data_IF_342866424325
#
_entry.id   IF_342866424325
#
_cell.length_a   1.000
_cell.length_b   1.000
_cell.length_c   1.000
_cell.angle_alpha   90.00
_cell.angle_beta   90.00
_cell.angle_gamma   90.00
#
_symmetry.space_group_name_H-M   'P 1'
#
loop_
_entity.id
_entity.type
_entity.pdbx_description
1 polymer ?
#
# COMPACT_ATOMS: atom_id res chain seq x y z
N UNK A 1 38.75 55.97 58.12
CA UNK A 1 38.69 54.80 58.93
C UNK A 1 37.87 53.72 57.88
N UNK A 2 38.59 52.79 57.68
CA UNK A 2 37.31 51.52 57.30
C UNK A 2 36.77 51.46 56.02
N UNK A 3 36.97 51.61 54.32
CA UNK A 3 36.46 50.90 53.34
C UNK A 3 36.31 49.48 53.64
N UNK A 4 35.14 48.93 53.27
CA UNK A 4 35.05 47.12 53.34
C UNK A 4 35.53 47.29 51.85
N UNK A 5 36.76 46.05 51.84
CA UNK A 5 37.06 45.26 50.54
C UNK A 5 35.99 44.14 50.79
N UNK A 6 35.25 44.33 49.78
CA UNK A 6 34.42 42.96 48.94
C UNK A 6 35.00 41.72 48.25
N UNK A 7 35.84 40.47 48.91
CA UNK A 7 36.09 39.57 47.78
C UNK A 7 34.67 38.93 46.91
N UNK A 8 35.02 39.10 45.54
CA UNK A 8 34.66 38.13 44.82
C UNK A 8 34.95 36.23 44.40
N UNK A 9 34.24 35.99 45.49
CA UNK A 9 34.25 34.53 45.07
C UNK A 9 33.61 34.21 43.46
N UNK A 10 34.49 34.00 42.88
CA UNK A 10 34.09 33.28 41.60
C UNK A 10 34.17 31.73 41.17
N UNK A 11 32.26 31.53 41.47
CA UNK A 11 31.80 29.94 41.22
C UNK A 11 31.60 29.61 39.71
N UNK A 12 32.54 29.41 40.04
CA UNK A 12 32.65 27.93 38.51
C UNK A 12 32.16 27.03 38.41
N UNK A 13 30.49 27.47 37.53
CA UNK A 13 29.51 26.59 37.65
C UNK A 13 30.25 25.44 36.61
N UNK A 14 30.76 23.80 36.46
CA UNK A 14 31.07 23.11 36.05
C UNK A 14 29.83 22.11 35.44
N UNK A 15 29.48 22.62 34.47
CA UNK A 15 28.28 21.91 33.39
C UNK A 15 28.92 20.78 33.28
N UNK A 16 28.11 19.67 34.01
CA UNK A 16 28.54 18.03 33.81
C UNK A 16 27.81 17.76 32.21
N UNK A 17 28.64 17.63 31.68
CA UNK A 17 28.10 16.99 30.49
C UNK A 17 27.81 15.93 30.24
N UNK A 18 26.14 15.28 30.50
CA UNK A 18 25.86 14.52 30.76
C UNK A 18 26.67 13.82 29.22
N UNK A 19 27.19 12.38 29.50
CA UNK A 19 27.20 11.48 28.26
C UNK A 19 26.21 11.25 26.84
N UNK A 20 26.19 11.81 26.02
CA UNK A 20 25.34 11.72 24.72
C UNK A 20 25.21 10.43 24.51
N UNK A 21 24.47 9.59 24.78
CA UNK A 21 23.80 8.23 24.84
C UNK A 21 24.42 7.75 23.47
N UNK A 22 25.28 6.95 23.16
CA UNK A 22 25.66 6.24 22.20
C UNK A 22 24.52 6.04 21.00
N UNK A 23 24.61 5.81 20.41
CA UNK A 23 23.44 5.67 19.30
C UNK A 23 23.50 4.54 19.57
N UNK A 24 22.61 3.43 19.31
CA UNK A 24 22.40 1.69 19.48
C UNK A 24 23.49 1.31 18.43
N UNK A 25 24.13 0.60 18.55
CA UNK A 25 25.14 0.04 17.37
C UNK A 25 24.11 -0.65 16.46
N UNK A 26 24.31 -0.30 15.60
CA UNK A 26 23.53 -0.84 14.03
C UNK A 26 24.05 -2.38 14.18
N UNK A 27 23.08 -3.31 13.42
CA UNK A 27 23.03 -4.68 13.61
C UNK A 27 23.89 -4.80 12.33
N UNK A 28 24.44 -4.85 11.75
CA UNK A 28 25.08 -4.42 10.37
C UNK A 28 26.19 -3.26 10.41
N UNK A 29 27.52 -3.71 9.61
CA UNK A 29 28.25 -2.74 8.93
C UNK A 29 27.59 -1.27 8.18
N UNK A 30 28.05 -0.33 8.39
CA UNK A 30 27.57 0.48 7.80
C UNK A 30 28.44 0.36 6.34
N UNK A 31 29.43 -0.09 6.11
CA UNK A 31 29.96 -0.25 4.67
C UNK A 31 29.25 -1.45 4.04
N UNK A 32 29.02 -2.41 4.42
CA UNK A 32 27.94 -3.04 3.64
C UNK A 32 26.65 -2.73 2.86
N UNK A 33 26.12 -1.79 3.71
CA UNK A 33 25.02 -1.36 3.50
C UNK A 33 25.45 -0.60 2.19
N UNK A 34 26.41 0.82 2.22
CA UNK A 34 27.06 1.87 1.29
C UNK A 34 27.20 0.49 0.37
N UNK A 35 28.43 -0.32 -0.18
CA UNK A 35 28.57 -1.04 -0.92
C UNK A 35 27.04 -1.69 -1.89
N UNK A 36 26.18 -2.51 -0.99
CA UNK A 36 24.69 -2.76 -1.72
C UNK A 36 24.09 -1.39 -2.14
N UNK A 37 24.11 -0.40 -1.59
CA UNK A 37 23.19 0.88 -2.26
C UNK A 37 24.02 0.88 -3.33
N UNK A 38 25.91 1.51 -3.21
CA UNK A 38 26.29 1.84 -4.26
C UNK A 38 26.12 1.30 -5.80
N UNK A 39 25.88 0.45 -5.87
CA UNK A 39 25.87 -0.94 -7.18
C UNK A 39 24.46 -0.51 -7.68
N UNK A 40 23.22 0.30 -7.13
CA UNK A 40 22.10 0.74 -7.88
C UNK A 40 22.13 2.32 -8.27
N UNK A 41 21.20 2.30 -9.14
CA UNK A 41 20.41 3.21 -9.78
C UNK A 41 20.00 4.40 -8.58
N UNK A 42 21.02 5.51 -8.99
CA UNK A 42 21.05 6.59 -8.10
C UNK A 42 20.16 7.28 -7.30
N UNK A 43 18.71 7.28 -7.95
CA UNK A 43 17.18 7.19 -7.54
C UNK A 43 17.16 6.38 -6.22
N UNK A 44 17.11 5.56 -6.36
CA UNK A 44 16.92 4.03 -5.48
C UNK A 44 17.60 3.56 -4.76
N UNK A 45 18.78 4.08 -4.38
CA UNK A 45 19.86 4.16 -3.47
C UNK A 45 19.15 3.79 -1.99
N UNK A 46 18.54 5.25 -1.56
CA UNK A 46 17.60 5.30 -0.41
C UNK A 46 17.10 4.06 0.01
N UNK A 47 16.16 3.77 -0.83
CA UNK A 47 15.12 2.70 -0.80
C UNK A 47 15.83 0.99 -0.41
N UNK A 48 17.04 0.90 -1.37
CA UNK A 48 17.68 -0.30 -1.00
C UNK A 48 18.32 0.10 0.47
N UNK A 49 18.32 1.17 0.95
CA UNK A 49 19.36 1.43 2.44
C UNK A 49 18.09 0.90 3.25
N UNK A 50 16.81 1.50 2.78
CA UNK A 50 15.92 1.11 4.18
C UNK A 50 15.59 -0.09 3.76
N UNK A 51 15.57 -0.83 2.58
CA UNK A 51 15.16 -2.20 2.70
C UNK A 51 16.20 -3.16 3.36
N UNK A 52 17.42 -2.84 3.54
CA UNK A 52 18.83 -3.54 3.85
C UNK A 52 18.38 -3.48 5.48
N UNK A 53 18.21 -1.67 6.18
CA UNK A 53 18.42 -1.60 7.41
C UNK A 53 17.12 -2.11 8.20
N UNK A 54 15.93 -2.29 7.07
CA UNK A 54 14.46 -2.66 7.71
C UNK A 54 14.67 -4.08 8.58
N UNK A 55 15.56 -5.09 7.55
CA UNK A 55 15.21 -5.92 7.75
C UNK A 55 14.45 -7.04 7.84
N UNK A 56 13.99 -8.31 7.23
CA UNK A 56 13.04 -9.40 6.97
C UNK A 56 11.74 -8.63 7.58
N UNK A 57 11.93 -7.96 8.99
CA UNK A 57 10.60 -6.90 9.53
C UNK A 57 9.86 -6.14 8.82
N UNK A 58 10.25 -5.48 8.16
CA UNK A 58 9.60 -4.51 6.77
C UNK A 58 10.04 -4.95 5.76
N UNK A 59 10.71 -6.37 5.19
CA UNK A 59 10.87 -6.16 4.16
C UNK A 59 9.82 -6.39 3.04
N UNK A 60 8.52 -7.15 3.22
CA UNK A 60 7.26 -6.62 2.32
C UNK A 60 7.37 -5.03 2.29
N UNK A 61 7.30 -4.47 2.82
CA UNK A 61 6.79 -2.80 3.52
C UNK A 61 8.01 -2.06 2.35
N UNK A 62 9.37 -2.36 2.44
CA UNK A 62 10.38 -1.65 1.60
C UNK A 62 10.72 -2.11 0.13
N UNK A 63 10.13 -3.31 -0.20
CA UNK A 63 10.16 -4.05 -0.90
C UNK A 63 9.03 -3.62 -2.21
N UNK A 64 7.87 -3.12 -1.67
CA UNK A 64 6.61 -3.28 -2.22
C UNK A 64 7.20 -0.95 -2.63
N UNK A 65 8.06 -0.62 -1.62
CA UNK A 65 8.15 0.57 -2.15
C UNK A 65 9.12 0.85 -2.76
N UNK A 66 10.18 -0.33 -3.11
CA UNK A 66 10.94 0.16 -3.98
C UNK A 66 11.05 -0.50 -5.31
N UNK A 67 9.93 -1.27 -5.27
CA UNK A 67 9.34 -1.70 -6.75
C UNK A 67 8.35 -0.53 -7.49
N UNK A 68 7.73 -0.25 -6.95
CA UNK A 68 7.13 1.10 -7.43
C UNK A 68 8.03 2.27 -7.49
N UNK A 69 8.71 2.60 -6.68
CA UNK A 69 9.81 3.72 -6.89
C UNK A 69 10.70 3.44 -8.17
N UNK A 70 10.95 2.07 -8.27
CA UNK A 70 11.73 1.35 -9.75
C UNK A 70 10.63 1.53 -10.62
N UNK A 71 9.80 1.46 -10.74
CA UNK A 71 8.86 1.61 -12.19
C UNK A 71 8.48 3.40 -12.28
N UNK A 72 8.59 4.01 -11.50
CA UNK A 72 8.60 5.37 -11.61
C UNK A 72 9.57 6.11 -12.36
N UNK A 73 10.96 5.49 -12.13
CA UNK A 73 12.55 5.14 -12.81
C UNK A 73 12.75 5.18 -13.60
N UNK A 74 11.59 3.96 -14.49
CA UNK A 74 12.14 3.18 -15.37
C UNK A 74 12.95 1.62 -15.16
N UNK A 75 13.15 1.23 -14.25
CA UNK A 75 14.56 0.51 -13.89
C UNK A 75 13.06 -1.18 -13.56
N UNK A 76 13.01 -1.28 -14.66
CA UNK A 76 11.84 -2.17 -14.81
C UNK A 76 12.32 -3.99 -13.89
N UNK A 77 13.55 -4.26 -14.09
CA UNK A 77 14.00 -5.29 -13.66
C UNK A 77 13.95 -5.32 -12.53
N UNK A 78 14.58 -4.34 -11.64
CA UNK A 78 14.30 -3.60 -9.94
C UNK A 78 12.99 -3.77 -9.84
N UNK A 79 12.14 -3.16 -10.26
CA UNK A 79 10.93 -3.34 -9.64
C UNK A 79 9.88 -4.82 -9.90
N UNK A 80 10.31 -5.53 -11.14
CA UNK A 80 9.87 -7.06 -11.31
C UNK A 80 10.39 -8.03 -9.97
N UNK A 81 11.50 -7.63 -9.58
CA UNK A 81 12.59 -8.48 -8.52
C UNK A 81 11.71 -7.96 -7.04
N UNK A 82 11.72 -6.56 -7.02
CA UNK A 82 10.46 -6.13 -5.57
C UNK A 82 9.50 -6.70 -5.56
N UNK A 83 8.90 -7.06 -6.34
CA UNK A 83 7.02 -7.61 -6.17
C UNK A 83 7.59 -9.10 -6.04
N UNK A 84 8.00 -9.50 -6.95
CA UNK A 84 8.16 -10.79 -6.75
C UNK A 84 9.28 -11.57 -5.13
N UNK A 85 10.00 -10.61 -4.90
CA UNK A 85 10.47 -11.30 -3.48
C UNK A 85 9.48 -10.23 -2.70
N UNK A 86 8.35 -9.90 -2.75
CA UNK A 86 7.12 -9.26 -1.92
C UNK A 86 5.81 -9.94 -1.75
N UNK A 87 5.95 -10.56 -3.11
CA UNK A 87 4.54 -11.69 -3.33
C UNK A 87 5.32 -12.76 -2.62
N UNK A 88 6.44 -12.92 -2.94
CA UNK A 88 7.08 -14.83 -2.27
C UNK A 88 6.57 -14.48 -0.84
N UNK A 89 6.65 -13.15 -0.22
CA UNK A 89 7.28 -13.19 1.56
C UNK A 89 5.36 -12.89 1.90
N UNK A 90 4.78 -12.63 1.17
CA UNK A 90 2.72 -12.21 1.28
C UNK A 90 1.95 -14.16 1.30
N UNK A 91 2.99 -15.00 0.10
CA UNK A 91 2.06 -16.46 -0.14
C UNK A 91 2.65 -16.85 0.48
N UNK A 92 4.23 -17.05 1.62
CA UNK A 92 4.74 -17.81 2.40
C UNK A 92 3.86 -18.05 3.72
N UNK A 93 2.73 -16.40 3.66
CA UNK A 93 1.79 -17.28 5.11
C UNK A 93 0.54 -18.37 4.82
N UNK A 94 0.74 -18.24 3.68
CA UNK A 94 -0.37 -19.56 3.00
C UNK A 94 -0.13 -20.85 3.17
N UNK A 95 1.49 -20.95 3.01
CA UNK A 95 2.12 -22.66 2.88
C UNK A 95 1.38 -23.54 4.05
N UNK A 96 0.19 -24.38 3.44
CA UNK A 96 -0.23 -25.64 4.49
C UNK A 96 0.80 -26.97 4.52
N UNK A 97 1.82 -26.19 5.30
CA UNK A 97 2.31 -28.08 5.74
C UNK A 97 2.26 -27.99 7.76
N UNK A 98 1.95 -29.18 7.64
CA UNK A 98 1.86 -29.26 9.47
C UNK A 98 3.49 -28.54 10.19
N UNK A 99 4.18 -28.53 10.07
CA UNK A 99 5.31 -27.81 10.24
C UNK A 99 5.07 -26.15 10.08
N UNK A 100 4.38 -25.43 9.27
CA UNK A 100 3.49 -23.95 9.25
C UNK A 100 2.41 -24.29 10.38
N UNK A 101 1.91 -24.89 10.49
CA UNK A 101 0.78 -25.08 11.57
C UNK A 101 1.62 -24.79 13.29
N UNK A 102 2.92 -25.58 13.11
CA UNK A 102 3.67 -25.67 14.50
C UNK A 102 4.54 -24.39 14.36
N UNK A 103 5.05 -23.76 13.41
CA UNK A 103 5.77 -22.24 12.90
C UNK A 103 4.69 -21.31 13.44
N UNK A 104 2.82 -21.52 13.02
CA UNK A 104 1.82 -20.23 13.29
C UNK A 104 1.91 -20.23 14.77
N UNK A 105 1.91 -21.54 15.75
CA UNK A 105 1.72 -21.17 16.87
C UNK A 105 2.86 -20.95 17.56
N UNK A 106 4.08 -21.23 17.31
CA UNK A 106 5.34 -20.84 17.82
C UNK A 106 5.31 -19.44 17.62
N UNK A 107 5.57 -19.02 15.61
CA UNK A 107 5.52 -17.52 15.89
C UNK A 107 4.25 -16.95 16.26
N UNK A 108 2.98 -17.28 16.51
CA UNK A 108 2.02 -15.83 17.17
C UNK A 108 2.50 -16.16 18.83
N UNK A 109 3.59 -16.11 19.30
CA UNK A 109 4.50 -15.84 20.38
C UNK A 109 5.39 -14.92 20.38
N UNK A 110 6.14 -15.95 19.14
CA UNK A 110 7.86 -14.94 19.07
C UNK A 110 7.70 -14.23 18.32
N UNK A 111 6.83 -13.99 17.03
CA UNK A 111 6.69 -13.14 16.13
C UNK A 111 5.98 -11.81 15.95
N UNK A 112 5.92 -11.21 17.28
CA UNK A 112 5.75 -9.64 16.92
C UNK A 112 6.22 -8.85 16.34
N UNK A 113 5.33 -8.59 14.94
CA UNK A 113 5.65 -7.76 14.06
C UNK A 113 6.08 -7.84 12.66
N UNK A 114 6.24 -9.01 12.05
CA UNK A 114 6.81 -8.43 10.64
C UNK A 114 6.03 -8.14 9.58
N UNK A 115 5.66 -7.14 9.05
CA UNK A 115 4.99 -6.05 8.13
C UNK A 115 4.26 -6.93 7.06
N UNK A 116 3.06 -7.89 6.47
CA UNK A 116 2.78 -8.29 5.51
C UNK A 116 1.86 -7.25 5.06
N UNK A 117 1.34 -6.22 4.82
CA UNK A 117 0.54 -5.08 4.99
C UNK A 117 -0.82 -5.46 5.04
N UNK A 118 -1.51 -4.83 5.03
CA UNK A 118 -3.44 -4.90 5.09
C UNK A 118 -3.98 -5.73 3.67
N UNK A 119 -4.91 -6.30 3.20
CA UNK A 119 -5.14 -6.72 2.29
C UNK A 119 -5.66 -6.03 0.84
N UNK A 120 -5.78 -4.86 1.27
CA UNK A 120 -5.75 -4.15 -0.11
C UNK A 120 -4.13 -3.07 -0.30
N UNK A 121 -3.02 -3.71 0.62
CA UNK A 121 -1.86 -3.47 0.57
C UNK A 121 -1.17 -4.68 -0.53
N UNK A 122 -1.42 -5.79 0.16
CA UNK A 122 -1.16 -6.93 -0.94
C UNK A 122 -1.98 -6.98 -2.25
N UNK A 123 -2.85 -6.37 -2.26
CA UNK A 123 -3.47 -6.73 -3.15
C UNK A 123 -3.11 -5.60 -4.31
N UNK A 124 -2.28 -4.33 -3.63
CA UNK A 124 -1.61 -3.54 -4.56
C UNK A 124 -0.36 -4.11 -5.35
N UNK A 125 0.31 -4.94 -4.25
CA UNK A 125 1.18 -5.66 -5.23
C UNK A 125 1.27 -6.35 -5.99
N UNK A 126 -0.06 -7.61 -5.76
CA UNK A 126 -0.26 -7.96 -7.31
C UNK A 126 -0.70 -7.33 -8.86
N UNK A 127 -1.18 -6.03 -8.18
CA UNK A 127 -2.21 -4.91 -9.00
C UNK A 127 -0.24 -4.44 -10.11
N UNK A 128 0.72 -4.03 -9.46
CA UNK A 128 1.88 -3.26 -9.78
C UNK A 128 2.83 -4.68 -10.27
N UNK A 129 2.77 -5.84 -10.42
CA UNK A 129 2.99 -6.86 -10.64
C UNK A 129 2.37 -7.51 -11.80
N UNK A 130 1.34 -7.13 -12.33
CA UNK A 130 0.51 -7.34 -13.14
C UNK A 130 0.77 -6.27 -14.40
N UNK A 131 0.76 -5.18 -13.53
CA UNK A 131 1.39 -3.85 -14.95
C UNK A 131 2.35 -3.97 -15.53
N UNK A 132 3.31 -4.83 -14.85
CA UNK A 132 4.65 -5.01 -15.27
C UNK A 132 4.96 -6.37 -16.18
N UNK A 133 4.18 -7.42 -15.93
CA UNK A 133 3.20 -8.52 -16.79
C UNK A 133 2.98 -7.88 -18.23
N UNK A 134 1.88 -6.53 -18.02
CA UNK A 134 1.19 -6.52 -19.39
C UNK A 134 2.48 -5.31 -20.02
N UNK A 135 2.91 -4.86 -19.30
CA UNK A 135 4.35 -4.41 -19.89
C UNK A 135 4.84 -5.31 -21.03
N UNK A 136 5.26 -6.02 -20.18
CA UNK A 136 6.34 -7.22 -21.03
C UNK A 136 5.47 -8.41 -22.13
N UNK A 137 4.19 -8.01 -22.29
CA UNK A 137 3.55 -8.39 -23.23
C UNK A 137 2.96 -10.22 -22.59
N UNK A 138 2.91 -10.32 -21.14
CA UNK A 138 2.99 -11.68 -20.86
C UNK A 138 1.53 -11.84 -19.69
N UNK A 139 0.33 -11.61 -20.72
CA UNK A 139 -1.00 -11.20 -20.48
C UNK A 139 -1.39 -12.35 -19.49
N UNK A 140 -1.25 -13.64 -19.97
CA UNK A 140 -1.30 -14.90 -18.94
C UNK A 140 -0.68 -14.45 -17.45
N UNK A 141 0.77 -14.41 -16.90
CA UNK A 141 0.87 -14.22 -15.80
C UNK A 141 0.16 -12.86 -15.26
N UNK A 142 0.14 -11.98 -16.17
CA UNK A 142 -0.74 -10.46 -16.29
C UNK A 142 -2.07 -10.42 -15.44
N UNK A 143 -2.52 -12.03 -16.27
CA UNK A 143 -4.32 -12.30 -15.30
C UNK A 143 -3.68 -13.23 -14.05
N UNK A 144 -3.19 -13.70 -14.32
CA UNK A 144 -2.73 -14.77 -12.57
C UNK A 144 -2.81 -13.82 -11.91
N UNK A 145 -2.20 -12.71 -12.02
CA UNK A 145 -1.05 -11.94 -10.88
C UNK A 145 -2.54 -10.87 -10.32
N UNK A 146 -3.64 -10.38 -11.19
CA UNK A 146 -4.85 -9.45 -10.63
C UNK A 146 -5.82 -10.58 -10.37
N UNK A 147 -6.13 -11.89 -10.79
CA UNK A 147 -7.08 -12.71 -9.66
C UNK A 147 -6.12 -12.85 -8.70
N UNK A 148 -4.70 -12.89 -8.00
CA UNK A 148 -4.24 -12.98 -7.05
C UNK A 148 -3.88 -11.79 -5.97
N UNK A 149 -4.58 -10.68 -6.59
CA UNK A 149 -5.00 -9.60 -5.45
C UNK A 149 -6.30 -9.90 -5.10
N UNK A 150 -7.37 -10.25 -6.00
CA UNK A 150 -8.82 -10.55 -5.33
C UNK A 150 -8.72 -11.73 -4.52
N UNK A 151 -7.90 -12.60 -4.68
CA UNK A 151 -7.64 -13.58 -3.06
C UNK A 151 -6.89 -12.92 -1.66
N UNK A 152 -6.78 -11.97 -2.01
CA UNK A 152 -6.16 -10.90 -0.77
C UNK A 152 -6.92 -10.81 0.43
N UNK A 153 -8.42 -10.64 0.06
CA UNK A 153 -9.64 -10.72 0.51
C UNK A 153 -10.03 -11.89 1.66
N UNK A 154 -10.15 -12.65 0.94
CA UNK A 154 -11.08 -13.69 1.27
C UNK A 154 -10.57 -14.82 2.53
N UNK A 155 -9.56 -14.49 3.10
CA UNK A 155 -8.66 -15.12 4.08
C UNK A 155 -8.87 -14.74 5.85
N UNK A 156 -10.04 -13.62 5.69
CA UNK A 156 -10.61 -13.28 6.97
C UNK A 156 -11.26 -14.75 6.86
N UNK A 157 -11.32 -15.73 8.46
CA UNK A 157 -11.83 -16.82 8.71
C UNK A 157 -13.37 -17.33 8.35
N UNK A 158 -14.06 -16.30 7.94
CA UNK A 158 -15.59 -16.18 7.65
C UNK A 158 -16.21 -15.72 6.77
N UNK A 159 -15.64 -15.23 5.31
CA UNK A 159 -16.33 -14.30 4.41
C UNK A 159 -16.32 -15.48 2.83
N UNK A 160 -17.36 -15.03 2.41
CA UNK A 160 -17.51 -15.53 1.17
C UNK A 160 -16.46 -14.77 0.08
N UNK A 161 -15.66 -15.48 -1.00
CA UNK A 161 -15.84 -14.66 -1.99
C UNK A 161 -16.24 -13.21 -2.67
N UNK A 162 -15.77 -12.37 -2.23
CA UNK A 162 -16.60 -11.31 -2.74
C UNK A 162 -15.70 -10.73 -3.90
N UNK A 163 -16.00 -9.91 -5.08
CA UNK A 163 -15.15 -9.75 -6.21
C UNK A 163 -15.24 -8.54 -6.48
N UNK A 164 -14.59 -7.54 -5.30
CA UNK A 164 -15.82 -6.33 -5.38
C UNK A 164 -14.21 -5.31 -5.96
N UNK A 165 -13.51 -5.53 -6.16
CA UNK A 165 -12.07 -5.53 -6.85
C UNK A 165 -12.34 -4.82 -8.24
N UNK A 166 -13.14 -3.69 -8.75
CA UNK A 166 -13.86 -3.63 -10.53
C UNK A 166 -12.52 -3.42 -11.05
N UNK A 167 -11.47 -2.67 -10.56
CA UNK A 167 -10.20 -2.69 -11.32
C UNK A 167 -9.59 -4.17 -11.60
N UNK A 168 -9.04 -4.66 -10.62
CA UNK A 168 -9.00 -6.25 -11.13
C UNK A 168 -9.75 -6.82 -11.93
N UNK A 169 -11.22 -7.23 -11.58
CA UNK A 169 -11.88 -7.46 -12.54
C UNK A 169 -12.07 -7.18 -14.05
N UNK A 170 -11.35 -5.80 -14.58
CA UNK A 170 -11.13 -5.50 -15.43
C UNK A 170 -10.19 -5.64 -16.62
N UNK A 171 -8.47 -5.52 -15.56
CA UNK A 171 -7.59 -5.81 -15.75
C UNK A 171 -7.36 -7.04 -15.77
N UNK A 172 -8.35 -8.38 -15.54
CA UNK A 172 -8.29 -9.48 -16.20
C UNK A 172 -8.73 -9.52 -17.24
N UNK A 173 -10.13 -8.98 -17.60
CA UNK A 173 -10.63 -9.04 -18.74
C UNK A 173 -9.55 -8.84 -20.03
N UNK A 174 -9.07 -7.46 -19.59
CA UNK A 174 -8.35 -6.84 -20.97
C UNK A 174 -7.31 -7.81 -20.63
N UNK A 175 -6.71 -8.61 -20.00
CA UNK A 175 -5.20 -9.28 -20.11
C UNK A 175 -5.57 -10.36 -21.06
N UNK A 176 -6.90 -10.87 -20.46
CA UNK A 176 -7.44 -12.20 -21.31
C UNK A 176 -8.01 -11.98 -22.62
N UNK A 177 -8.42 -10.85 -23.40
CA UNK A 177 -8.99 -10.33 -24.28
C UNK A 177 -7.43 -10.12 -25.38
N UNK A 178 -6.47 -9.45 -24.62
CA UNK A 178 -4.96 -9.37 -25.13
C UNK A 178 -4.25 -10.79 -25.67
N UNK A 179 -4.40 -11.87 -24.78
CA UNK A 179 -4.27 -13.05 -25.25
C UNK A 179 -4.86 -13.64 -25.78
N UNK A 180 -6.06 -13.32 -26.76
CA UNK A 180 -6.75 -13.32 -27.40
C UNK A 180 -8.03 -14.40 -27.09
N UNK A 181 -8.11 -14.36 -25.64
CA UNK A 181 -9.24 -15.11 -25.54
C UNK A 181 -10.68 -14.63 -25.04
N UNK A 182 -11.81 -14.76 -24.75
CA UNK A 182 -13.02 -13.92 -24.32
C UNK A 182 -12.76 -13.14 -22.86
N UNK A 183 -12.52 -11.99 -22.78
CA UNK A 183 -12.75 -11.87 -21.46
C UNK A 183 -14.08 -10.93 -21.13
N UNK A 184 -15.16 -11.35 -21.79
CA UNK A 184 -16.51 -10.28 -21.34
C UNK A 184 -16.79 -10.16 -19.87
N UNK A 185 -16.75 -11.64 -19.65
CA UNK A 185 -17.35 -12.49 -18.22
C UNK A 185 -16.61 -10.98 -16.98
N UNK A 186 -15.13 -11.39 -17.26
CA UNK A 186 -14.46 -10.56 -16.24
C UNK A 186 -14.94 -8.46 -16.31
N UNK A 187 -15.25 -8.26 -17.27
CA UNK A 187 -15.70 -7.25 -17.90
C UNK A 187 -17.21 -6.79 -16.82
N UNK A 188 -17.55 -7.69 -17.29
CA UNK A 188 -19.07 -7.92 -16.78
C UNK A 188 -19.11 -7.98 -14.84
N UNK A 189 -18.24 -8.30 -14.42
CA UNK A 189 -18.09 -8.51 -13.33
C UNK A 189 -17.93 -6.87 -12.59
N UNK A 190 -16.60 -6.58 -13.69
CA UNK A 190 -16.02 -4.87 -13.35
C UNK A 190 -16.95 -3.96 -13.86
N UNK A 191 -18.11 -3.82 -14.26
CA UNK A 191 -19.43 -3.03 -14.50
C UNK A 191 -20.34 -3.35 -13.46
N UNK A 192 -20.27 -4.49 -12.95
CA UNK A 192 -21.12 -5.03 -11.74
C UNK A 192 -20.78 -4.13 -10.06
N UNK A 193 -19.38 -4.37 -10.26
CA UNK A 193 -18.88 -3.66 -9.27
C UNK A 193 -18.48 -2.30 -9.28
N UNK A 194 -18.65 -1.42 -10.18
CA UNK A 194 -18.27 -0.02 -10.68
C UNK A 194 -19.20 0.32 -11.72
N UNK A 195 -20.44 0.68 -11.80
CA UNK A 195 -21.70 1.06 -12.62
C UNK A 195 -20.75 2.35 -13.59
N UNK A 196 -19.77 2.98 -13.51
CA UNK A 196 -19.39 3.85 -14.00
C UNK A 196 -18.58 3.43 -14.97
N UNK A 197 -18.01 2.41 -15.40
CA UNK A 197 -17.50 1.59 -15.88
C UNK A 197 -17.75 1.06 -17.36
N UNK A 198 -17.22 1.08 -18.50
CA UNK A 198 -17.48 0.28 -19.79
C UNK A 198 -16.34 -0.67 -20.61
N UNK A 199 -17.13 -1.68 -20.78
CA UNK A 199 -16.23 -2.63 -21.14
C UNK A 199 -15.32 -2.20 -22.57
N UNK A 200 -14.19 -2.28 -23.25
CA UNK A 200 -13.39 -2.06 -24.41
C UNK A 200 -14.23 -1.77 -25.19
N UNK A 201 -13.73 -0.85 -26.45
CA UNK A 201 -14.54 -1.43 -28.38
C UNK A 201 -13.64 -2.84 -28.43
N UNK A 202 -14.36 -3.22 -29.40
CA UNK A 202 -13.79 -4.49 -29.92
C UNK A 202 -12.65 -4.42 -30.31
N UNK A 203 -11.84 -3.61 -30.53
CA UNK A 203 -11.00 -3.48 -31.71
C UNK A 203 -10.03 -2.42 -30.91
N UNK A 204 -10.05 -1.85 -29.57
CA UNK A 204 -9.24 -1.32 -28.37
C UNK A 204 -7.79 -2.24 -28.12
N UNK A 205 -7.17 -1.82 -28.12
CA UNK A 205 -5.67 -2.79 -27.92
C UNK A 205 -4.52 -1.35 -27.02
N UNK A 206 -5.39 -0.58 -26.97
CA UNK A 206 -4.41 0.56 -25.67
C UNK A 206 -5.46 0.37 -24.62
N UNK A 207 -4.41 0.60 -23.31
CA UNK A 207 -5.22 0.35 -21.89
C UNK A 207 -3.98 1.52 -21.43
N UNK A 208 -4.50 2.49 -21.19
CA UNK A 208 -4.47 3.94 -20.02
C UNK A 208 -5.14 3.61 -18.94
N UNK A 209 -3.70 3.41 -17.82
CA UNK A 209 -3.83 3.77 -16.18
C UNK A 209 -3.62 5.41 -15.92
N UNK A 210 -4.37 5.69 -14.97
CA UNK A 210 -3.91 6.73 -14.22
C UNK A 210 -4.12 6.70 -12.55
N UNK A 211 -2.89 6.62 -11.78
CA UNK A 211 -3.15 6.99 -10.54
C UNK A 211 -3.51 8.33 -10.26
N UNK A 212 -4.38 8.28 -9.24
CA UNK A 212 -4.56 10.09 -8.61
C UNK A 212 -4.40 9.87 -6.63
N UNK A 213 -4.52 10.79 -6.48
CA UNK A 213 -4.27 10.83 -5.14
C UNK A 213 -2.87 9.97 -4.28
N UNK A 214 -2.79 10.36 -3.12
CA UNK A 214 -2.00 8.98 -2.05
C UNK A 214 -2.92 8.77 -1.12
N UNK A 215 -3.34 7.52 -0.76
CA UNK A 215 -4.08 7.41 0.09
C UNK A 215 -4.44 5.48 -0.14
N UNK A 216 -4.63 4.82 1.12
CA UNK A 216 -5.61 5.03 2.35
C UNK A 216 -4.18 5.93 3.11
N UNK A 217 -4.60 6.58 4.09
CA UNK A 217 -3.69 6.95 5.76
C UNK A 217 -4.00 6.06 7.06
N UNK A 218 -3.00 5.51 7.29
CA UNK A 218 -3.33 4.60 8.28
C UNK A 218 -3.05 5.21 9.72
N UNK A 219 -3.92 5.05 10.21
CA UNK A 219 -4.29 5.93 12.09
C UNK A 219 -4.14 5.31 13.27
N UNK A 220 -4.17 5.43 14.44
CA UNK A 220 -4.65 4.89 15.20
C UNK A 220 -5.97 6.24 15.97
N UNK A 221 -6.85 5.07 16.36
CA UNK A 221 -7.81 5.83 16.77
C UNK A 221 -7.71 6.56 18.26
N UNK A 222 -8.21 7.41 18.19
CA UNK A 222 -7.68 8.77 19.07
C UNK A 222 -7.91 7.98 21.18
N UNK A 223 -8.91 7.49 21.18
CA UNK A 223 -9.35 7.10 22.38
C UNK A 223 -9.07 5.55 22.30
N UNK A 224 -8.53 4.88 21.60
CA UNK A 224 -8.23 3.13 21.50
C UNK A 224 -6.84 3.13 20.77
N UNK A 225 -6.10 3.50 21.02
CA UNK A 225 -4.56 3.16 20.59
C UNK A 225 -4.23 1.64 20.07
N UNK A 226 -5.12 0.65 20.41
CA UNK A 226 -4.94 -0.62 19.93
C UNK A 226 -5.50 -0.81 18.59
N UNK A 227 -6.68 0.12 18.36
CA UNK A 227 -7.19 0.17 17.51
C UNK A 227 -6.91 1.24 15.74
N UNK A 228 -6.70 0.01 14.68
CA UNK A 228 -5.88 0.90 13.54
C UNK A 228 -7.83 1.69 12.97
N UNK A 229 -7.13 2.36 12.33
CA UNK A 229 -8.44 3.42 11.47
C UNK A 229 -7.45 3.83 9.94
N UNK A 230 -8.23 3.87 9.10
CA UNK A 230 -8.21 4.67 7.98
C UNK A 230 -8.75 6.25 7.67
N UNK A 231 -8.04 6.42 7.23
CA UNK A 231 -8.34 8.26 6.73
C UNK A 231 -8.17 8.27 5.20
N UNK A 232 -8.70 9.08 4.58
CA UNK A 232 -8.47 9.71 3.10
C UNK A 232 -7.43 10.31 3.44
N UNK A 233 -6.14 10.56 2.15
CA UNK A 233 -5.23 11.45 2.58
C UNK A 233 -5.98 12.68 1.94
N UNK A 234 -5.46 13.64 2.53
CA UNK A 234 -5.86 15.01 2.42
C UNK A 234 -4.80 15.77 1.49
N UNK A 235 -5.30 16.93 0.93
CA UNK A 235 -4.81 17.99 -0.12
C UNK A 235 -4.41 17.47 -1.28
N UNK A 236 -5.10 16.72 -1.86
CA UNK A 236 -4.96 16.00 -3.34
C UNK A 236 -6.34 16.49 -3.96
N UNK A 237 -6.56 17.64 -4.85
CA UNK A 237 -7.16 18.59 -5.23
C UNK A 237 -7.77 17.41 -6.99
N UNK A 238 -6.82 16.04 -7.52
CA UNK A 238 -7.40 15.58 -8.36
C UNK A 238 -8.51 14.31 -8.19
N UNK A 239 -9.50 14.16 -9.00
CA UNK A 239 -10.53 13.97 -9.00
C UNK A 239 -10.96 12.64 -10.05
N UNK A 240 -9.83 12.95 -11.19
CA UNK A 240 -10.02 12.59 -12.55
C UNK A 240 -8.49 12.76 -13.31
N UNK A 241 -8.64 11.59 -14.78
CA UNK A 241 -7.35 12.20 -15.66
C UNK A 241 -7.95 12.08 -17.49
N UNK A 242 -7.57 12.97 -17.80
CA UNK A 242 -8.45 13.07 -19.33
C UNK A 242 -6.68 12.70 -20.25
N UNK A 243 -6.82 11.35 -20.84
CA UNK A 243 -5.73 11.14 -21.66
C UNK A 243 -5.89 11.86 -22.76
N UNK A 244 -4.85 11.96 -23.49
CA UNK A 244 -4.74 12.38 -25.28
C UNK A 244 -3.81 11.36 -25.97
N UNK A 245 -4.14 10.69 -26.90
CA UNK A 245 -3.57 9.47 -27.61
C UNK A 245 -3.67 10.35 -28.82
N UNK A 246 -1.77 10.55 -29.40
CA UNK A 246 -1.38 10.81 -30.57
C UNK A 246 -1.01 9.94 -31.43
N UNK A 247 -1.59 9.66 -32.11
CA UNK A 247 -1.23 8.56 -33.37
C UNK A 247 -0.52 9.50 -33.96
N UNK A 248 0.66 8.24 -35.01
CA UNK A 248 1.86 8.75 -35.92
C UNK A 248 0.98 9.61 -37.00
N UNK A 249 -0.19 9.21 -37.68
CA UNK A 249 -0.85 9.57 -38.71
C UNK A 249 -2.35 10.14 -37.87
N UNK A 250 -3.11 10.75 -38.02
CA UNK A 250 -4.30 11.36 -38.00
C UNK A 250 -4.24 12.45 -36.62
N UNK A 251 -5.75 12.71 -35.79
CA UNK A 251 -5.82 14.24 -34.72
C UNK A 251 -5.73 13.21 -34.02
N UNK A 252 -4.99 13.82 -32.69
CA UNK A 252 -5.38 13.34 -31.24
C UNK A 252 -6.33 13.27 -30.53
N UNK A 253 -6.82 12.19 -29.99
CA UNK A 253 -7.83 11.87 -28.97
C UNK A 253 -7.72 12.13 -27.77
N UNK A 254 -8.69 13.17 -27.25
CA UNK A 254 -8.95 12.81 -26.01
C UNK A 254 -9.87 11.84 -25.31
N UNK A 255 -9.44 11.53 -23.89
CA UNK A 255 -10.67 9.94 -23.49
C UNK A 255 -10.48 10.49 -22.34
N UNK A 256 -11.53 10.31 -21.78
CA UNK A 256 -12.20 10.55 -20.25
C UNK A 256 -11.53 9.19 -19.66
N UNK A 257 -10.82 9.48 -18.28
CA UNK A 257 -10.20 8.58 -17.23
C UNK A 257 -11.79 8.10 -16.33
N UNK A 258 -12.21 7.22 -16.78
CA UNK A 258 -12.88 5.92 -15.87
C UNK A 258 -12.40 5.88 -14.23
N UNK A 259 -12.81 6.29 -12.78
CA UNK A 259 -12.00 5.80 -11.98
C UNK A 259 -12.88 4.40 -11.82
N UNK A 260 -12.02 3.51 -11.80
CA UNK A 260 -12.19 1.96 -11.72
C UNK A 260 -12.13 1.43 -10.06
N UNK A 261 -11.59 2.27 -9.32
CA UNK A 261 -11.65 1.92 -7.81
C UNK A 261 -10.93 2.72 -7.29
N UNK A 262 -11.82 3.18 -6.06
CA UNK A 262 -11.00 3.92 -4.38
C UNK A 262 -9.87 2.43 -3.76
N UNK A 263 -9.02 2.64 -3.62
CA UNK A 263 -7.82 2.11 -2.61
C UNK A 263 -8.22 2.12 -1.43
N UNK A 264 -8.70 3.69 -1.25
CA UNK A 264 -9.12 3.95 0.10
C UNK A 264 -10.46 3.38 0.86
N UNK A 265 -11.56 3.27 -0.53
CA UNK A 265 -12.99 1.73 0.07
C UNK A 265 -12.15 0.60 0.39
N UNK A 266 -11.01 0.12 -0.37
CA UNK A 266 -11.01 -1.34 -0.62
C UNK A 266 -10.06 -1.62 1.28
N UNK A 267 -9.31 -0.07 1.27
CA UNK A 267 -8.77 -0.67 3.03
C UNK A 267 -9.71 -0.57 4.00
N UNK A 268 -10.97 -0.02 3.68
CA UNK A 268 -12.02 0.36 4.55
C UNK A 268 -13.17 -0.74 4.72
N UNK A 269 -13.34 -0.97 3.78
CA UNK A 269 -14.44 -2.40 3.61
C UNK A 269 -13.82 -3.95 3.13
N UNK A 270 -12.51 -4.39 3.04
CA UNK A 270 -11.75 -4.95 3.07
C UNK A 270 -11.49 -6.20 4.27
N UNK A 271 -11.51 -7.38 4.56
CA UNK A 271 -10.65 -7.93 5.38
C UNK A 271 -11.64 -8.00 6.72
N UNK A 272 -13.20 -7.99 6.82
CA UNK A 272 -13.91 -8.19 7.53
C UNK A 272 -14.59 -6.73 8.34
N UNK A 273 -14.32 -5.44 7.72
CA UNK A 273 -14.09 -4.46 8.05
C UNK A 273 -15.68 -3.73 6.94
N UNK A 274 -16.45 -3.92 7.73
CA UNK A 274 -18.00 -3.62 6.98
C UNK A 274 -18.02 -1.69 6.96
N UNK A 275 -17.79 -1.12 5.69
CA UNK A 275 -18.45 -0.04 5.99
C UNK A 275 -19.38 0.60 4.89
N UNK A 276 -20.77 0.14 5.98
CA UNK A 276 -21.81 0.86 5.79
C UNK A 276 -22.62 1.23 6.61
N UNK A 277 -22.55 1.71 7.67
CA UNK A 277 -22.83 2.45 8.82
C UNK A 277 -22.76 3.84 8.86
N UNK A 278 -21.38 4.50 8.12
CA UNK A 278 -20.84 6.19 8.69
C UNK A 278 -21.51 6.91 7.70
N UNK A 279 -21.76 6.47 6.39
CA UNK A 279 -22.29 7.64 5.23
C UNK A 279 -23.07 8.07 5.31
N UNK A 280 -23.76 7.94 5.87
CA UNK A 280 -25.54 8.09 6.18
C UNK A 280 -26.17 9.06 7.22
N UNK A 281 -24.71 8.85 8.50
CA UNK A 281 -24.44 9.56 9.63
C UNK A 281 -23.72 11.19 9.32
N UNK A 282 -24.02 11.68 8.88
CA UNK A 282 -23.05 13.27 8.51
C UNK A 282 -23.83 14.52 9.58
N UNK A 283 -24.93 14.21 10.42
CA UNK A 283 -25.31 14.85 11.28
C UNK A 283 -24.91 14.65 12.78
N UNK A 284 -24.55 13.98 13.10
CA UNK A 284 -24.41 13.30 14.16
C UNK A 284 -22.72 13.61 14.67
N UNK A 285 -22.21 13.94 13.80
CA UNK A 285 -20.38 13.92 14.30
C UNK A 285 -20.02 15.39 15.15
N UNK A 286 -20.99 15.95 15.49
CA UNK A 286 -21.37 17.04 16.76
C UNK A 286 -21.64 16.56 17.88
N UNK A 287 -20.89 16.66 19.04
CA UNK A 287 -21.37 16.05 20.16
C UNK A 287 -22.12 15.14 21.02
N UNK A 288 -20.92 13.91 21.25
CA UNK A 288 -21.16 12.92 22.08
C UNK A 288 -19.85 12.40 22.62
N UNK A 289 -18.88 13.20 23.71
CA UNK A 289 -18.10 12.49 24.29
C UNK A 289 -18.80 12.10 25.72
N UNK A 290 -18.55 10.70 26.02
CA UNK A 290 -18.47 10.19 27.28
C UNK A 290 -19.76 9.78 27.93
N UNK A 291 -21.19 9.35 27.60
CA UNK A 291 -22.17 9.27 29.04
C UNK A 291 -22.82 8.01 28.22
N UNK A 292 -23.37 7.63 26.83
CA UNK A 292 -23.98 6.61 26.35
C UNK A 292 -23.60 5.17 26.22
N UNK A 293 -22.20 4.57 26.64
CA UNK A 293 -22.15 3.55 26.75
C UNK A 293 -23.02 2.36 27.64
N UNK A 294 -23.70 2.96 28.68
CA UNK A 294 -24.04 1.97 29.52
C UNK A 294 -25.70 2.27 29.65
N UNK A 295 -26.30 3.17 28.95
CA UNK A 295 -27.85 3.23 29.02
C UNK A 295 -28.15 2.59 27.84
N UNK A 296 -27.93 2.62 26.85
CA UNK A 296 -28.04 2.26 25.17
C UNK A 296 -27.96 0.79 25.38
N UNK A 297 -26.86 -0.03 25.86
CA UNK A 297 -26.94 -1.71 26.35
C UNK A 297 -28.51 -2.11 26.67
N UNK A 298 -29.04 -1.01 27.83
CA UNK A 298 -29.71 -2.32 28.60
C UNK A 298 -31.34 -1.53 27.64
N UNK A 299 -31.33 -0.40 27.05
CA UNK A 299 -32.36 -0.45 26.28
C UNK A 299 -32.48 -1.85 25.43
N UNK A 300 -31.36 -1.75 24.65
CA UNK A 300 -31.56 -3.24 23.29
C UNK A 300 -31.86 -4.29 24.07
N UNK A 301 -31.40 -4.57 25.10
CA UNK A 301 -32.03 -6.42 26.10
C UNK A 301 -33.88 -6.01 26.15
N UNK A 302 -33.93 -5.42 26.55
CA UNK A 302 -35.69 -4.90 27.04
C UNK A 302 -36.57 -5.08 26.18
N UNK A 303 -36.50 -4.81 24.58
CA UNK A 303 -37.23 -4.56 23.22
C UNK A 303 -36.95 -5.55 22.47
N UNK A 304 -37.28 -7.08 22.40
CA UNK A 304 -36.86 -8.28 22.04
C UNK A 304 -37.78 -7.81 20.71
N UNK A 305 -37.20 -7.76 19.57
CA UNK A 305 -37.38 -7.96 18.34
C UNK A 305 -36.52 -7.62 17.10
N UNK A 306 -36.59 -8.38 16.23
CA UNK A 306 -35.25 -8.29 14.88
C UNK A 306 -34.90 -6.82 14.48
N UNK A 307 -35.66 -5.84 14.76
CA UNK A 307 -34.79 -4.81 14.15
C UNK A 307 -34.22 -4.25 15.89
N UNK A 308 -33.91 -5.12 16.78
CA UNK A 308 -33.09 -4.59 17.73
C UNK A 308 -31.93 -5.20 17.51
N UNK A 309 -31.51 -6.61 17.15
CA UNK A 309 -30.50 -6.55 16.69
C UNK A 309 -29.63 -6.16 15.99
N UNK A 310 -29.89 -5.31 15.35
CA UNK A 310 -28.95 -4.55 14.23
C UNK A 310 -28.14 -3.13 15.04
N UNK A 311 -28.97 -2.72 16.11
CA UNK A 311 -28.72 -1.89 16.26
C UNK A 311 -28.04 -2.06 17.67
N UNK A 312 -27.76 -3.14 17.46
CA UNK A 312 -26.21 -3.73 19.08
C UNK A 312 -25.06 -4.26 18.30
N UNK A 313 -25.72 -3.93 16.71
CA UNK A 313 -23.78 -4.63 16.06
C UNK A 313 -23.50 -3.04 15.71
N UNK A 314 -23.94 -1.82 15.74
CA UNK A 314 -22.90 -0.92 15.81
C UNK A 314 -22.38 -0.33 17.09
N UNK A 315 -22.28 -0.95 18.17
CA UNK A 315 -21.45 -1.42 19.45
C UNK A 315 -20.51 -2.18 19.56
N UNK A 316 -21.32 -3.64 19.09
CA UNK A 316 -20.81 -5.04 19.71
C UNK A 316 -19.66 -5.75 18.57
N UNK A 317 -19.92 -4.88 17.51
CA UNK A 317 -18.60 -6.05 16.49
C UNK A 317 -17.22 -5.38 17.24
N UNK A 318 -16.91 -4.76 17.77
CA UNK A 318 -15.62 -4.23 18.54
C UNK A 318 -15.19 -4.96 19.50
N UNK A 319 -15.80 -6.14 19.74
CA UNK A 319 -15.49 -7.33 21.06
C UNK A 319 -14.86 -8.57 20.95
N UNK A 320 -14.17 -8.61 20.23
CA UNK A 320 -13.82 -9.97 19.70
C UNK A 320 -11.95 -9.94 19.41
N UNK A 321 -11.79 -9.41 20.39
CA UNK A 321 -10.00 -9.28 21.06
C UNK A 321 -9.87 -8.98 21.94
N UNK A 322 -10.28 -9.84 23.06
CA UNK A 322 -9.93 -10.24 24.46
C UNK A 322 -8.53 -10.78 24.95
N UNK A 323 -8.33 -9.72 25.39
CA UNK A 323 -6.88 -10.43 26.42
C UNK A 323 -5.70 -10.92 25.38
N UNK A 324 -4.75 -10.46 24.76
CA UNK A 324 -3.30 -10.91 24.93
C UNK A 324 -2.54 -9.26 24.60
N UNK A 325 -2.29 -8.79 25.95
CA UNK A 325 -1.35 -7.09 25.97
C UNK A 325 -1.81 -6.31 25.10
N UNK A 326 -2.13 -5.17 25.59
CA UNK A 326 -2.13 -3.80 25.05
C UNK A 326 -1.45 -3.69 24.32
N UNK A 327 -1.43 -3.64 23.15
CA UNK A 327 -0.18 -3.41 22.24
C UNK A 327 -0.82 -2.13 21.23
N UNK A 328 -0.44 -1.48 20.87
CA UNK A 328 -0.70 0.05 20.37
C UNK A 328 -0.96 -1.07 18.37
N UNK A 329 -1.85 -0.69 17.98
CA UNK A 329 -1.63 -1.18 16.46
C UNK A 329 -0.68 -0.52 15.58
N UNK A 330 -0.37 -1.22 14.62
CA UNK A 330 0.61 -1.42 13.93
C UNK A 330 -0.01 0.01 12.33
N UNK A 331 0.93 1.09 12.95
CA UNK A 331 0.49 1.99 11.74
C UNK A 331 1.45 1.84 10.33
N UNK A 332 2.31 1.26 10.55
CA UNK A 332 3.16 1.13 9.12
C UNK A 332 2.54 0.73 7.91
N UNK A 333 2.73 1.37 6.68
CA UNK A 333 2.13 1.68 5.80
C UNK A 333 2.77 1.88 4.71
N UNK A 334 2.48 1.76 3.37
CA UNK A 334 2.68 2.09 2.23
C UNK A 334 2.24 3.45 1.95
N UNK A 335 3.22 4.14 1.76
CA UNK A 335 2.95 5.48 2.17
C UNK A 335 2.68 6.31 0.88
N UNK A 336 3.00 5.80 -0.08
CA UNK A 336 3.30 5.90 -1.66
C UNK A 336 1.75 5.55 -2.58
N UNK A 337 1.04 4.09 -1.96
CA UNK A 337 -0.52 4.18 -2.89
C UNK A 337 -1.11 5.24 -3.70
N UNK A 338 -1.34 5.19 -4.01
CA UNK A 338 -2.68 5.72 -4.68
C UNK A 338 -4.19 5.81 -3.75
N UNK A 339 -5.02 6.84 -3.74
CA UNK A 339 -6.30 6.62 -3.45
C UNK A 339 -7.42 6.09 -4.22
N UNK A 340 -7.07 6.77 -5.57
CA UNK A 340 -8.08 5.85 -6.44
C UNK A 340 -7.27 5.67 -8.16
N UNK A 341 -7.63 4.92 -8.85
CA UNK A 341 -6.71 4.37 -10.18
C UNK A 341 -8.26 4.45 -11.05
N UNK A 342 -8.10 5.29 -12.26
CA UNK A 342 -8.72 5.76 -13.39
C UNK A 342 -8.12 4.95 -14.76
N UNK A 343 -8.97 4.74 -15.47
CA UNK A 343 -8.67 3.61 -16.46
C UNK A 343 -9.20 4.57 -17.80
N UNK A 344 -8.68 3.88 -18.93
CA UNK A 344 -9.29 4.66 -20.27
C UNK A 344 -8.81 3.57 -21.51
N UNK A 345 -9.55 3.04 -22.33
CA UNK A 345 -9.18 1.97 -23.83
C UNK A 345 -9.25 2.90 -25.26
N UNK A 346 -8.96 2.51 -25.75
CA UNK A 346 -8.87 3.36 -27.27
C UNK A 346 -8.09 2.01 -28.30
N UNK A 347 -8.47 2.09 -29.71
CA UNK A 347 -7.84 1.61 -30.29
C UNK A 347 -6.61 2.47 -31.06
N UNK A 348 -5.06 2.16 -31.37
CA UNK A 348 -4.20 2.36 -32.15
C UNK A 348 -4.01 1.54 -33.18
N UNK A 349 -3.67 1.79 -34.75
CA UNK A 349 -3.30 1.23 -35.53
C UNK A 349 -1.82 1.68 -36.07
N UNK A 350 -1.26 1.82 -34.87
CA UNK A 350 0.17 2.39 -35.44
C UNK A 350 1.07 2.59 -34.21
N UNK A 351 2.37 3.64 -33.99
CA UNK A 351 2.54 3.82 -33.06
C UNK A 351 1.69 5.23 -32.91
N UNK A 352 2.14 5.58 -31.33
CA UNK A 352 1.22 6.85 -30.81
C UNK A 352 2.14 7.22 -29.64
N UNK A 353 1.67 8.41 -29.12
CA UNK A 353 2.07 8.76 -27.77
C UNK A 353 1.32 9.16 -27.20
N UNK A 354 1.44 8.85 -26.07
CA UNK A 354 0.11 9.15 -24.96
C UNK A 354 0.66 10.13 -24.04
N UNK A 355 -0.26 11.04 -23.55
CA UNK A 355 -0.15 12.10 -22.53
C UNK A 355 -1.14 12.38 -21.47
N UNK A 356 -1.37 12.58 -20.31
CA UNK A 356 -1.97 12.67 -19.14
C UNK A 356 -2.29 14.02 -19.00
N UNK A 357 -3.43 14.53 -18.62
CA UNK A 357 -3.66 15.86 -17.73
C UNK A 357 -4.46 15.27 -16.43
N UNK A 358 -3.80 15.77 -15.53
CA UNK A 358 -5.23 15.39 -14.14
C UNK A 358 -6.29 16.93 -13.83
N UNK A 359 -7.36 16.23 -13.59
CA UNK A 359 -8.40 17.09 -13.48
C UNK A 359 -9.08 16.89 -11.74
N UNK A 360 -9.90 18.19 -11.60
CA UNK A 360 -10.32 18.37 -10.68
C UNK A 360 -11.96 18.71 -10.54
N UNK A 361 -12.63 19.15 -9.63
CA UNK A 361 -14.35 19.74 -9.92
C UNK A 361 -14.27 21.14 -10.36
N UNK A 362 -12.82 21.62 -10.34
CA UNK A 362 -12.73 22.72 -10.99
C UNK A 362 -11.78 23.18 -12.46
N UNK A 363 -11.87 21.77 -13.32
CA UNK A 363 -11.07 21.62 -14.30
C UNK A 363 -9.85 21.00 -14.19
N UNK A 364 -8.81 21.11 -15.50
CA UNK A 364 -7.66 20.89 -15.55
C UNK A 364 -6.08 21.71 -14.59
N UNK A 365 -5.81 20.71 -13.47
CA UNK A 365 -4.32 20.99 -12.46
C UNK A 365 -3.65 20.96 -13.39
N UNK A 366 -2.64 21.82 -12.84
CA UNK A 366 -1.37 22.33 -13.82
C UNK A 366 -0.43 21.08 -12.27
N UNK A 367 -0.32 20.01 -12.71
CA UNK A 367 -0.25 18.50 -12.24
C UNK A 367 0.64 17.89 -12.98
N UNK A 368 2.03 18.15 -13.82
CA UNK A 368 2.52 16.99 -14.40
C UNK A 368 2.37 15.71 -13.99
N UNK A 369 2.50 14.49 -15.06
CA UNK A 369 2.15 12.85 -14.54
C UNK A 369 4.20 12.36 -14.26
N UNK A 370 4.00 11.91 -12.75
CA UNK A 370 5.39 11.06 -12.58
C UNK A 370 4.97 9.56 -12.97
N UNK A 371 5.93 9.31 -13.30
CA UNK A 371 6.10 7.39 -13.83
C UNK A 371 5.26 7.59 -15.38
N UNK A 372 5.70 8.23 -16.23
CA UNK A 372 5.19 7.43 -17.49
C UNK A 372 5.43 6.04 -18.22
N UNK A 373 4.83 5.19 -18.19
CA UNK A 373 5.11 3.66 -18.19
C UNK A 373 4.72 4.10 -20.07
N UNK A 374 5.03 3.80 -20.90
CA UNK A 374 4.06 3.10 -22.06
C UNK A 374 5.28 2.41 -23.23
N UNK A 375 4.26 1.28 -23.06
CA UNK A 375 4.66 -0.10 -24.13
C UNK A 375 3.75 -0.60 -24.49
N UNK A 376 4.35 -1.44 -25.61
CA UNK A 376 3.74 -1.71 -26.55
C UNK A 376 4.09 -3.62 -26.84
N UNK A 377 4.02 -4.46 -26.57
CA UNK A 377 4.31 -5.48 -26.81
C UNK A 377 3.27 -6.73 -27.01
N UNK A 378 3.04 -7.84 -28.32
CA UNK A 378 2.35 -8.33 -28.45
C UNK A 378 1.15 -7.70 -29.08
N UNK A 379 -0.30 -7.90 -28.96
CA UNK A 379 -1.48 -7.72 -29.59
C UNK A 379 -1.96 -6.28 -28.59
N UNK A 380 -1.55 -6.28 -27.67
CA UNK A 380 -2.07 -4.71 -26.70
C UNK A 380 -0.75 -3.51 -26.18
N UNK A 381 -1.29 -2.34 -26.18
CA UNK A 381 -0.59 -1.53 -25.42
C UNK A 381 -0.90 -1.08 -24.03
N UNK A 382 0.01 -0.78 -23.19
CA UNK A 382 -0.45 -0.45 -21.48
C UNK A 382 0.58 1.28 -22.07
N UNK A 383 -0.21 2.27 -21.42
CA UNK A 383 0.04 3.86 -21.00
C UNK A 383 -0.22 3.26 -19.13
N UNK A 384 0.85 3.45 -18.45
CA UNK A 384 0.58 3.85 -16.96
C UNK A 384 1.32 5.46 -16.09
N UNK A 385 0.22 5.83 -15.65
CA UNK A 385 0.85 7.16 -15.16
C UNK A 385 0.77 7.65 -13.89
N UNK A 386 1.33 8.43 -12.88
CA UNK A 386 1.05 8.83 -11.43
C UNK A 386 1.04 9.99 -11.25
N UNK A 387 -0.57 10.62 -10.44
CA UNK A 387 -0.48 12.45 -10.01
C UNK A 387 0.80 12.52 -9.23
N UNK A 388 0.71 11.43 -8.09
CA UNK A 388 1.87 11.29 -7.09
C UNK A 388 2.80 10.59 -7.44
N UNK A 389 4.28 10.92 -6.71
CA UNK A 389 5.67 10.62 -6.94
C UNK A 389 5.76 9.47 -6.01
N UNK A 390 6.03 8.23 -6.09
CA UNK A 390 6.48 6.95 -5.16
C UNK A 390 7.57 7.60 -4.44
N UNK A 391 8.57 8.20 -4.92
CA UNK A 391 9.82 8.76 -4.68
C UNK A 391 9.57 9.87 -3.40
N UNK A 392 8.94 8.98 -2.34
CA UNK A 392 8.67 9.35 -0.64
C UNK A 392 9.73 9.19 0.04
N UNK A 393 10.64 9.80 1.16
CA UNK A 393 11.25 9.66 1.99
C UNK A 393 11.44 8.25 2.51
N UNK A 394 12.93 7.50 2.42
CA UNK A 394 13.47 6.50 2.90
C UNK A 394 13.15 5.89 3.83
N UNK A 395 12.29 6.59 4.96
CA UNK A 395 12.04 6.12 6.28
C UNK A 395 10.85 5.23 6.43
N UNK A 396 11.14 4.13 6.97
CA UNK A 396 10.30 3.02 7.08
C UNK A 396 8.78 3.91 7.67
N UNK A 397 7.61 3.87 7.02
CA UNK A 397 6.41 4.57 7.82
C UNK A 397 5.76 4.12 8.90
N UNK A 398 5.89 4.61 9.98
CA UNK A 398 5.01 3.74 11.24
C UNK A 398 6.28 3.08 11.93
N UNK A 399 7.40 2.82 11.42
CA UNK A 399 7.73 2.33 12.18
C UNK A 399 8.88 2.77 13.42
N UNK A 400 8.46 2.76 14.59
CA UNK A 400 8.79 3.43 15.85
C UNK A 400 10.82 3.18 15.99
N UNK A 401 11.39 3.98 16.40
CA UNK A 401 12.98 4.02 16.55
C UNK A 401 13.28 3.12 17.61
N UNK A 402 12.15 3.32 19.09
CA UNK A 402 12.25 2.51 20.42
C UNK A 402 12.28 0.90 20.15
N UNK A 403 11.06 0.55 19.03
CA UNK A 403 10.50 -0.68 18.89
C UNK A 403 11.60 -0.96 17.67
N UNK A 404 12.13 -0.59 17.15
CA UNK A 404 13.48 -1.09 16.10
C UNK A 404 14.90 -1.21 17.06
N UNK A 405 14.96 -0.26 17.79
CA UNK A 405 16.60 -1.00 18.89
C UNK A 405 16.02 -1.84 19.76
N UNK A 406 14.65 -2.48 20.41
CA UNK A 406 13.86 -3.41 21.37
C UNK A 406 14.09 -4.58 20.06
N UNK A 407 14.18 -4.61 19.02
CA UNK A 407 14.10 -5.88 18.08
C UNK A 407 15.67 -5.85 17.49
N UNK A 408 16.32 -5.02 17.32
CA UNK A 408 18.18 -5.27 17.39
C UNK A 408 18.39 -6.02 18.27
N UNK A 409 18.03 -6.23 19.42
CA UNK A 409 18.49 -6.65 20.20
C UNK A 409 18.31 -8.42 20.46
N UNK A 410 17.34 -8.68 19.99
CA UNK A 410 17.10 -10.01 19.78
C UNK A 410 17.67 -11.21 19.10
N UNK A 411 18.46 -11.96 19.30
CA UNK A 411 18.88 -13.17 18.62
C UNK A 411 18.54 -13.43 17.27
N UNK A 412 17.04 -14.25 17.60
CA UNK A 412 16.37 -14.46 16.34
C UNK A 412 16.25 -13.70 15.69
N UNK A 413 15.98 -12.07 15.65
CA UNK A 413 15.48 -10.86 14.69
C UNK A 413 16.90 -10.63 14.04
N UNK A 414 18.35 -11.19 14.80
CA UNK A 414 19.58 -10.84 14.33
C UNK A 414 19.70 -11.89 13.02
N UNK A 415 19.36 -13.07 13.49
CA UNK A 415 19.45 -14.15 12.70
C UNK A 415 18.72 -14.31 11.56
N UNK A 416 17.43 -13.87 11.54
CA UNK A 416 16.24 -13.34 10.40
C UNK A 416 17.08 -12.65 9.70
N UNK A 417 17.50 -11.32 10.09
CA UNK A 417 17.86 -10.12 9.26
C UNK A 417 19.39 -10.45 8.60
N UNK A 418 20.42 -11.33 9.19
CA UNK A 418 21.34 -11.93 8.07
C UNK A 418 20.91 -12.51 7.06
N UNK A 419 20.04 -13.73 7.35
CA UNK A 419 19.54 -14.39 6.11
C UNK A 419 18.80 -13.68 5.02
N UNK A 420 18.28 -12.86 5.85
CA UNK A 420 17.59 -11.70 4.88
C UNK A 420 18.06 -10.75 3.88
N UNK A 421 19.37 -10.16 4.74
CA UNK A 421 20.56 -9.41 3.51
C UNK A 421 21.08 -10.13 2.73
N UNK A 422 21.69 -11.62 3.18
CA UNK A 422 22.28 -12.65 2.41
C UNK A 422 21.52 -12.49 1.05
N UNK A 423 20.35 -12.91 1.04
CA UNK A 423 19.42 -12.97 0.04
C UNK A 423 19.18 -12.16 -1.01
N UNK A 424 19.21 -10.68 -0.37
CA UNK A 424 18.88 -9.59 -1.01
C UNK A 424 19.99 -9.08 -1.88
N UNK A 425 21.36 -9.46 -1.48
CA UNK A 425 22.24 -9.61 -2.29
C UNK A 425 22.32 -10.45 -3.83
N UNK A 426 21.48 -11.49 -3.18
CA UNK A 426 21.57 -12.58 -4.75
C UNK A 426 20.20 -12.09 -4.75
N UNK A 427 19.20 -11.72 -4.49
CA UNK A 427 17.70 -10.97 -5.81
C UNK A 427 18.50 -10.32 -6.35
N UNK A 428 19.06 -9.44 -5.92
CA UNK A 428 19.74 -7.63 -6.61
C UNK A 428 21.12 -7.82 -7.38
N UNK A 429 21.56 -8.80 -7.41
CA UNK A 429 22.81 -9.26 -7.90
C UNK A 429 22.35 -8.93 -9.32
N UNK A 430 23.71 -7.95 -10.20
CA UNK A 430 23.53 -7.46 -11.50
C UNK A 430 23.54 -9.04 -12.43
N UNK A 431 22.71 -8.68 -13.54
CA UNK A 431 22.43 -9.76 -13.88
C UNK A 431 23.88 -9.56 -15.19
N UNK A 432 24.77 -11.05 -15.01
CA UNK A 432 25.73 -11.36 -15.92
C UNK A 432 25.53 -10.97 -17.37
#
# INVERSE_FOLDING_TARGET
MKFLTRASTALTLTVALTPVTAAPKEAYPAEELESFAAARHEPLRPYYKALYAGGERNSVLNLSRLGLAAMEVGQWSDAERAFDAALLRIESVYAKNKQAEAARSLWHKESNKDWKGEPYERAMAYYYRGLLYLRAGDYNNARASFKGAEFQDTVSEAEEFQSDFALMNYLMGWSTMCAGDNGSADFDAAIAAEKGLSAPAKDDNVLMIAELGHGPVKARAPSQKEKLVFQPAEGYPETGAIFTLAPAKGSPRKLDGRVASSVYYQATTRGGRAMDGILNGKAEFKNTTGAIGNAAMRAGLQQGGEAGMYMAAAGAIFSLFSSAAKIDADIRQWDSLPDSVALSTAKADGPFTATVNYISANGTIDLPPTGMMQATKGKCSIVWTRARTALTTPDTPGDDARVRAAVARKKDAIAKDRLFRSSMISTFAPVQ
#
